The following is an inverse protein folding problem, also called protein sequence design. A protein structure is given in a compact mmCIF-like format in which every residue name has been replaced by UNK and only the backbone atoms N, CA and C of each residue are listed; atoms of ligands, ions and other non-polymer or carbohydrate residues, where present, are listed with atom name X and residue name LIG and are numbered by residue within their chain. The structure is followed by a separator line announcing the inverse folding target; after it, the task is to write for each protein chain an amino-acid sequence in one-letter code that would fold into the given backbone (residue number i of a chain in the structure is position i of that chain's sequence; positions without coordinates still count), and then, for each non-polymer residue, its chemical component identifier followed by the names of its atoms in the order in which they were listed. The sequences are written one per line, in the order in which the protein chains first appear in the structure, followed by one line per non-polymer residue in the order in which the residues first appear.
data_IF_022612842662
#
_entry.id   IF_022612842662
#
_cell.length_a   1.000
_cell.length_b   1.000
_cell.length_c   1.000
_cell.angle_alpha   90.00
_cell.angle_beta   90.00
_cell.angle_gamma   90.00
#
_symmetry.space_group_name_H-M   'P 1'
#
loop_
_entity.id
_entity.type
_entity.pdbx_description
1 polymer ?
#
# COMPACT_ATOMS: atom_id res chain seq x y z
N UNK A 1 -18.87 -19.37 10.67
CA UNK A 1 -17.84 -19.69 9.99
C UNK A 1 -17.26 -18.64 10.02
N UNK A 2 -16.23 -18.39 10.67
CA UNK A 2 -15.32 -16.89 10.96
C UNK A 2 -14.97 -16.52 9.30
N UNK A 3 -14.97 -15.35 9.22
CA UNK A 3 -14.97 -14.75 7.96
C UNK A 3 -13.20 -14.92 7.74
N UNK A 4 -12.08 -15.06 8.35
CA UNK A 4 -10.89 -14.57 7.80
C UNK A 4 -9.91 -15.41 8.31
N UNK A 5 -9.72 -16.41 8.74
CA UNK A 5 -8.83 -17.46 9.61
C UNK A 5 -7.64 -17.36 8.39
N UNK A 6 -6.36 -17.37 9.22
CA UNK A 6 -5.33 -17.51 8.03
C UNK A 6 -5.01 -18.69 7.16
N UNK A 7 -5.94 -20.08 8.01
CA UNK A 7 -5.92 -21.31 6.75
C UNK A 7 -6.84 -21.52 6.62
N UNK A 8 -7.59 -20.52 5.89
CA UNK A 8 -8.97 -20.56 5.60
C UNK A 8 -8.48 -20.61 4.14
N UNK A 9 -7.47 -20.38 3.28
CA UNK A 9 -7.06 -19.81 1.85
C UNK A 9 -6.60 -21.77 1.36
N UNK A 10 -5.84 -22.11 2.86
CA UNK A 10 -5.54 -23.51 2.39
C UNK A 10 -6.74 -24.56 2.23
N UNK A 11 -7.79 -24.26 3.05
CA UNK A 11 -8.91 -25.21 3.32
C UNK A 11 -10.18 -25.17 1.94
N UNK A 12 -9.75 -23.41 1.73
CA UNK A 12 -11.10 -23.23 0.56
C UNK A 12 -9.93 -23.74 -1.04
N UNK A 13 -8.88 -23.73 -0.52
CA UNK A 13 -7.84 -24.12 -2.32
C UNK A 13 -8.25 -25.18 -2.89
N UNK A 14 -8.58 -26.27 -2.28
CA UNK A 14 -9.18 -27.42 -3.03
C UNK A 14 -10.80 -27.25 -3.78
N UNK A 15 -11.29 -26.26 -2.73
CA UNK A 15 -13.20 -25.48 -2.97
C UNK A 15 -12.95 -24.86 -4.50
N UNK A 16 -11.66 -23.66 -3.97
CA UNK A 16 -11.54 -22.84 -5.21
C UNK A 16 -11.21 -23.29 -6.44
N UNK A 17 -10.11 -24.17 -6.61
CA UNK A 17 -9.96 -25.08 -7.65
C UNK A 17 -11.04 -25.51 -8.50
N UNK A 18 -11.97 -26.21 -7.79
CA UNK A 18 -13.30 -27.10 -7.68
C UNK A 18 -13.97 -25.82 -8.45
N UNK A 19 -14.29 -24.68 -7.94
CA UNK A 19 -15.21 -23.71 -8.22
C UNK A 19 -14.76 -22.85 -9.59
N UNK A 20 -13.11 -23.27 -9.49
CA UNK A 20 -12.44 -22.74 -11.26
C UNK A 20 -12.95 -23.63 -12.33
N UNK A 21 -12.88 -24.94 -11.81
CA UNK A 21 -13.20 -25.85 -12.63
C UNK A 21 -14.92 -26.07 -12.57
N UNK A 22 -15.85 -25.38 -12.13
CA UNK A 22 -16.94 -25.18 -11.93
C UNK A 22 -17.61 -23.76 -12.05
N UNK A 23 -16.74 -22.65 -12.62
CA UNK A 23 -17.33 -21.68 -12.80
C UNK A 23 -17.99 -20.99 -11.63
N UNK A 24 -18.23 -20.97 -10.13
CA UNK A 24 -18.44 -19.98 -8.95
C UNK A 24 -17.86 -18.91 -9.34
N UNK A 25 -18.75 -18.10 -9.79
CA UNK A 25 -18.44 -16.84 -9.78
C UNK A 25 -18.42 -15.90 -8.71
N UNK A 26 -19.08 -16.27 -8.10
CA UNK A 26 -19.44 -15.67 -6.30
C UNK A 26 -18.16 -15.48 -6.01
N UNK A 27 -17.09 -16.40 -6.20
CA UNK A 27 -15.66 -16.65 -5.21
C UNK A 27 -14.85 -15.75 -6.27
N UNK A 28 -15.11 -15.18 -7.24
CA UNK A 28 -14.09 -14.29 -8.35
C UNK A 28 -14.86 -13.06 -7.73
N UNK A 29 -16.07 -12.67 -7.82
CA UNK A 29 -16.41 -11.65 -7.25
C UNK A 29 -15.96 -11.23 -6.10
N UNK A 30 -15.94 -11.98 -5.24
CA UNK A 30 -15.12 -11.91 -3.65
C UNK A 30 -14.22 -11.60 -3.66
N UNK A 31 -13.31 -12.10 -4.49
CA UNK A 31 -11.63 -11.31 -4.70
C UNK A 31 -11.41 -10.47 -5.20
N UNK A 32 -12.57 -9.56 -5.74
CA UNK A 32 -12.05 -8.64 -6.89
C UNK A 32 -12.27 -7.60 -6.11
N UNK A 33 -13.80 -7.92 -5.06
CA UNK A 33 -13.99 -7.34 -3.73
C UNK A 33 -13.02 -7.18 -2.95
N UNK A 34 -12.01 -8.05 -2.39
CA UNK A 34 -11.43 -8.26 -1.08
C UNK A 34 -10.02 -7.48 -1.87
N UNK A 35 -9.75 -7.65 -3.37
CA UNK A 35 -8.63 -7.01 -4.19
C UNK A 35 -8.85 -5.75 -5.21
N UNK A 36 -9.36 -4.42 -5.18
CA UNK A 36 -9.67 -3.75 -5.78
C UNK A 36 -9.26 -3.19 -6.64
N UNK A 37 -9.62 -3.08 -8.03
CA UNK A 37 -8.88 -2.16 -9.20
C UNK A 37 -8.62 -1.21 -9.05
N UNK A 38 -9.59 -0.29 -8.08
CA UNK A 38 -10.03 1.15 -7.99
C UNK A 38 -9.59 1.68 -6.62
N UNK A 39 -8.63 2.83 -6.84
CA UNK A 39 -8.35 3.35 -5.89
C UNK A 39 -9.00 3.65 -4.48
N UNK A 40 -10.29 4.38 -5.14
CA UNK A 40 -11.34 4.43 -4.51
C UNK A 40 -11.59 3.70 -3.45
N UNK A 41 -12.24 2.40 -3.91
CA UNK A 41 -12.34 1.01 -3.38
C UNK A 41 -11.16 0.63 -2.35
N UNK A 42 -10.41 0.59 -2.78
CA UNK A 42 -9.47 0.39 -2.24
C UNK A 42 -9.22 1.10 -1.05
N UNK A 43 -9.29 2.37 -0.99
CA UNK A 43 -8.92 3.42 0.34
C UNK A 43 -10.61 3.02 1.39
N UNK A 44 -11.69 2.58 0.56
CA UNK A 44 -12.47 2.09 1.04
C UNK A 44 -12.39 0.61 2.21
N UNK A 45 -11.55 0.25 1.60
CA UNK A 45 -10.96 -1.53 2.10
C UNK A 45 -10.10 -0.95 3.31
N UNK A 46 -9.30 -0.53 2.67
CA UNK A 46 -8.03 -0.03 4.17
C UNK A 46 -8.94 0.41 5.42
N UNK A 47 -9.40 1.62 5.65
CA UNK A 47 -10.73 2.14 5.92
C UNK A 47 -11.43 0.70 6.74
N UNK A 48 -11.88 0.24 6.40
CA UNK A 48 -12.69 -0.77 6.66
C UNK A 48 -11.65 -2.01 7.44
N UNK A 49 -10.43 -2.07 7.09
CA UNK A 49 -9.46 -2.99 7.77
C UNK A 49 -9.05 -2.00 9.38
N UNK A 50 -8.79 -0.68 9.32
CA UNK A 50 -8.35 -0.64 10.17
C UNK A 50 -9.53 -0.11 11.05
N UNK A 51 -10.97 0.34 11.10
CA UNK A 51 -12.09 0.20 11.61
C UNK A 51 -12.22 -1.57 12.33
N UNK A 52 -12.19 -2.27 11.68
CA UNK A 52 -12.30 -3.85 12.14
C UNK A 52 -11.22 -3.85 13.11
N UNK A 53 -10.23 -3.84 12.69
CA UNK A 53 -8.95 -4.20 13.61
C UNK A 53 -9.33 -3.29 14.98
N UNK A 54 -9.80 -2.00 15.32
CA UNK A 54 -9.69 -1.13 16.36
C UNK A 54 -10.81 -1.99 16.88
N UNK A 55 -12.31 -2.37 16.39
CA UNK A 55 -13.01 -3.20 16.85
C UNK A 55 -12.81 -4.53 17.25
N UNK A 56 -11.71 -5.63 17.40
CA UNK A 56 -11.56 -6.46 17.18
C UNK A 56 -11.99 -7.99 16.90
N UNK A 57 -12.60 -7.34 15.32
CA UNK A 57 -13.54 -8.45 14.76
C UNK A 57 -12.83 -9.30 13.75
N UNK A 58 -11.40 -9.22 13.89
CA UNK A 58 -10.92 -10.26 13.00
C UNK A 58 -10.49 -10.56 11.90
N UNK A 59 -11.65 -9.26 10.90
CA UNK A 59 -11.64 -8.79 9.43
C UNK A 59 -10.62 -8.36 8.89
N UNK A 60 -9.40 -9.32 8.40
CA UNK A 60 -8.12 -9.14 7.54
C UNK A 60 -8.64 -9.54 6.14
N UNK A 61 -7.70 -8.60 5.51
CA UNK A 61 -7.68 -9.54 3.65
C UNK A 61 -7.09 -10.52 3.99
N UNK A 62 -7.63 -11.41 2.94
CA UNK A 62 -6.66 -12.57 2.77
C UNK A 62 -5.05 -11.95 2.55
N UNK A 63 -4.35 -13.44 2.79
CA UNK A 63 -2.68 -13.34 2.55
C UNK A 63 -2.46 -13.14 1.04
N UNK A 64 -1.80 -11.99 0.98
CA UNK A 64 -1.50 -11.63 -0.30
C UNK A 64 -0.73 -12.58 -1.19
N UNK A 65 -0.05 -13.22 -0.78
CA UNK A 65 1.48 -13.78 -1.61
C UNK A 65 0.23 -15.20 -2.07
N UNK A 66 -0.85 -15.63 -0.87
CA UNK A 66 -1.89 -16.39 -1.21
C UNK A 66 -2.84 -16.22 -2.42
N UNK A 67 -3.37 -14.49 -2.57
CA UNK A 67 -3.87 -13.64 -3.39
C UNK A 67 -3.21 -14.05 -5.02
N UNK A 68 -1.78 -13.81 -5.01
CA UNK A 68 -1.06 -13.59 -6.00
C UNK A 68 -1.19 -15.52 -7.03
N UNK A 69 -0.90 -15.97 -5.87
CA UNK A 69 -1.07 -16.94 -6.26
C UNK A 69 -2.02 -18.13 -6.82
N UNK A 70 -3.33 -17.93 -6.46
CA UNK A 70 -4.80 -17.90 -7.08
C UNK A 70 -4.63 -17.54 -8.02
N UNK A 71 -4.79 -15.88 -8.10
CA UNK A 71 -4.69 -15.45 -9.37
C UNK A 71 -4.33 -15.97 -11.05
N UNK A 72 -3.04 -15.87 -10.42
CA UNK A 72 -2.32 -16.76 -11.15
C UNK A 72 -2.65 -17.89 -11.71
N UNK A 73 -3.14 -18.78 -11.16
CA UNK A 73 -3.85 -20.59 -11.41
C UNK A 73 -5.54 -20.48 -11.54
N UNK A 74 -5.83 -19.42 -11.32
CA UNK A 74 -7.34 -19.23 -11.64
C UNK A 74 -7.39 -18.28 -12.71
N UNK A 75 -6.92 -17.76 -13.31
CA UNK A 75 -6.84 -16.80 -14.76
C UNK A 75 -7.54 -15.64 -14.42
N UNK A 76 -7.49 -14.96 -13.09
CA UNK A 76 -7.73 -13.63 -12.37
C UNK A 76 -6.79 -12.54 -12.70
N UNK A 77 -6.41 -12.13 -13.33
CA UNK A 77 -5.32 -11.13 -13.64
C UNK A 77 -5.81 -10.02 -12.76
N UNK A 78 -7.05 -9.53 -12.99
CA UNK A 78 -7.77 -8.27 -12.25
C UNK A 78 -7.22 -7.72 -10.71
N UNK A 79 -6.61 -8.67 -9.99
CA UNK A 79 -6.61 -8.77 -8.36
C UNK A 79 -4.95 -8.46 -8.27
N UNK A 80 -4.04 -8.89 -9.53
CA UNK A 80 -2.64 -8.95 -9.42
C UNK A 80 -2.12 -7.26 -8.51
N UNK A 81 -2.49 -6.38 -9.35
CA UNK A 81 -2.02 -5.11 -8.98
C UNK A 81 -2.19 -4.64 -7.65
N UNK A 82 -3.27 -4.62 -7.00
CA UNK A 82 -3.55 -4.54 -5.58
C UNK A 82 -3.21 -5.38 -4.96
N UNK A 83 -2.53 -7.01 -5.34
CA UNK A 83 -2.30 -7.75 -4.19
C UNK A 83 -0.71 -7.70 -4.11
N UNK A 84 -0.41 -7.11 -5.04
CA UNK A 84 1.64 -7.20 -5.13
C UNK A 84 1.77 -5.45 -4.71
N UNK A 85 0.82 -5.00 -4.78
CA UNK A 85 1.11 -2.73 -3.79
C UNK A 85 0.84 -3.53 -2.31
N UNK A 86 -0.14 -4.09 -1.78
CA UNK A 86 -0.49 -4.68 -0.90
C UNK A 86 0.95 -5.28 0.13
N UNK A 87 1.85 -6.19 -1.32
CA UNK A 87 2.63 -6.95 -0.70
C UNK A 87 3.78 -6.05 -0.45
N UNK A 88 3.93 -5.52 -1.10
CA UNK A 88 5.17 -4.29 -1.33
C UNK A 88 5.08 -3.29 0.04
N UNK A 89 4.11 -3.04 0.81
CA UNK A 89 4.00 -1.99 1.95
C UNK A 89 4.56 -3.35 3.18
N UNK A 90 4.85 -4.73 2.93
CA UNK A 90 5.27 -5.63 4.10
C UNK A 90 6.32 -5.46 4.40
N UNK A 91 6.77 -5.19 5.20
CA UNK A 91 8.06 -4.84 5.90
C UNK A 91 9.17 -6.05 6.09
N UNK A 92 10.16 -5.96 5.79
CA UNK A 92 11.45 -7.58 6.13
C UNK A 92 10.31 -8.89 5.39
N UNK A 93 11.18 -9.64 4.98
CA UNK A 93 10.62 -11.37 4.56
C UNK A 93 10.10 -11.56 5.85
N UNK A 94 8.78 -11.11 6.65
CA UNK A 94 8.39 -11.57 7.28
C UNK A 94 7.52 -12.40 7.27
N UNK A 95 8.37 -14.01 6.93
CA UNK A 95 7.65 -15.38 6.52
C UNK A 95 6.53 -15.81 8.00
N UNK A 96 5.65 -16.09 8.09
CA UNK A 96 4.96 -16.72 8.94
C UNK A 96 5.41 -17.43 9.89
N UNK A 97 6.86 -18.68 8.79
CA UNK A 97 7.20 -19.28 8.84
C UNK A 97 9.23 -18.80 9.63
N UNK A 98 9.15 -17.98 9.63
CA UNK A 98 10.85 -17.17 10.46
C UNK A 98 10.95 -17.37 12.44
N UNK A 99 12.04 -18.11 12.57
CA UNK A 99 11.83 -18.32 14.03
C UNK A 99 11.84 -16.33 14.66
N UNK A 100 11.11 -17.04 15.76
CA UNK A 100 10.66 -15.82 16.60
C UNK A 100 11.92 -14.92 16.71
N UNK A 101 12.99 -15.20 17.31
CA UNK A 101 14.14 -14.93 17.30
C UNK A 101 14.71 -13.95 16.70
N UNK A 102 14.38 -14.14 15.03
CA UNK A 102 14.94 -13.70 13.79
C UNK A 102 13.64 -12.59 13.74
N UNK A 103 12.13 -12.72 13.81
CA UNK A 103 11.47 -12.08 13.74
C UNK A 103 11.27 -10.78 15.24
N UNK A 104 12.19 -11.08 16.42
CA UNK A 104 11.99 -9.70 17.08
C UNK A 104 13.29 -9.22 16.72
N UNK A 105 14.70 -9.66 15.74
CA UNK A 105 15.27 -8.51 15.48
C UNK A 105 15.03 -7.65 14.05
N UNK A 106 14.06 -8.53 13.68
CA UNK A 106 13.47 -7.43 12.13
C UNK A 106 11.83 -6.95 12.23
N UNK A 107 11.68 -6.43 13.82
CA UNK A 107 10.46 -6.14 14.19
C UNK A 107 11.12 -4.71 14.98
N UNK A 108 10.38 -3.27 14.42
CA UNK A 108 10.85 -2.22 15.50
C UNK A 108 10.09 -2.56 16.13
N UNK A 109 10.92 -2.18 17.30
CA UNK A 109 10.63 -2.00 18.89
C UNK A 109 9.39 -0.88 19.34
N UNK A 110 9.30 0.23 18.23
CA UNK A 110 7.93 1.22 18.29
C UNK A 110 6.62 0.06 17.19
N UNK A 111 6.90 -0.76 16.76
CA UNK A 111 5.74 -0.89 15.44
C UNK A 111 4.88 -1.67 16.53
N UNK A 112 3.57 -0.57 16.52
CA UNK A 112 2.49 -0.81 17.76
C UNK A 112 2.07 -1.62 16.82
N UNK A 113 2.06 -1.92 15.69
CA UNK A 113 0.94 -3.02 14.98
C UNK A 113 1.59 -4.54 14.85
N UNK A 114 0.86 -5.60 15.17
CA UNK A 114 1.30 -6.98 14.60
C UNK A 114 1.26 -6.32 13.18
N UNK A 115 2.73 -7.32 12.74
CA UNK A 115 3.41 -6.83 11.17
C UNK A 115 2.82 -8.02 10.80
N UNK A 116 1.87 -7.85 9.62
CA UNK A 116 1.75 -8.63 8.63
C UNK A 116 2.67 -9.98 8.40
N UNK A 117 2.39 -10.82 9.04
CA UNK A 117 3.34 -11.73 8.57
C UNK A 117 2.35 -12.50 6.87
N UNK A 118 3.46 -12.60 6.03
CA UNK A 118 3.23 -13.62 4.81
C UNK A 118 3.69 -14.84 4.24
N UNK A 119 3.24 -15.27 3.83
CA UNK A 119 4.55 -16.97 3.27
C UNK A 119 4.96 -16.60 1.25
N UNK A 120 6.08 -15.88 2.10
CA UNK A 120 7.06 -15.59 0.50
C UNK A 120 6.85 -16.93 -0.09
N UNK A 121 7.21 -18.19 0.90
CA UNK A 121 7.55 -19.48 -0.18
C UNK A 121 6.19 -19.54 -1.25
N UNK A 122 5.12 -19.27 -0.97
CA UNK A 122 4.49 -19.34 -2.08
C UNK A 122 4.58 -18.55 -3.18
N UNK A 123 5.54 -17.97 -3.50
CA UNK A 123 5.64 -16.93 -4.69
C UNK A 123 6.64 -17.72 -5.62
N UNK A 124 6.51 -17.27 -6.63
CA UNK A 124 7.79 -18.00 -8.06
C UNK A 124 8.24 -17.04 -8.04
N UNK A 125 9.67 -17.65 -8.39
CA UNK A 125 10.70 -16.69 -8.78
C UNK A 125 10.66 -15.09 -9.70
N UNK A 126 9.68 -15.30 -10.45
CA UNK A 126 8.96 -14.57 -11.30
C UNK A 126 8.26 -13.37 -10.59
N UNK A 127 7.47 -13.90 -9.60
CA UNK A 127 6.43 -13.04 -8.61
C UNK A 127 7.28 -12.38 -7.87
N UNK A 128 8.33 -12.76 -7.20
CA UNK A 128 9.59 -12.36 -6.37
C UNK A 128 10.18 -11.09 -7.17
N UNK A 129 10.73 -11.43 -8.27
CA UNK A 129 11.38 -10.48 -8.96
C UNK A 129 10.13 -9.65 -9.34
N UNK A 130 9.21 -9.41 -9.47
CA UNK A 130 7.69 -8.37 -10.22
C UNK A 130 7.52 -7.41 -8.67
N UNK A 131 7.83 -8.32 -7.31
CA UNK A 131 7.84 -7.53 -5.88
C UNK A 131 8.71 -6.37 -5.96
N UNK A 132 9.79 -6.72 -5.95
CA UNK A 132 11.20 -6.22 -5.85
C UNK A 132 11.05 -5.24 -6.57
N UNK A 133 11.27 -5.46 -8.12
CA UNK A 133 11.10 -4.16 -8.73
C UNK A 133 10.28 -3.36 -8.84
N UNK A 134 8.82 -3.77 -8.76
CA UNK A 134 8.16 -2.55 -8.29
C UNK A 134 7.79 -1.76 -7.82
N UNK A 135 8.19 -2.69 -6.03
CA UNK A 135 8.17 -1.60 -5.00
C UNK A 135 9.68 -0.64 -4.99
N UNK A 136 10.91 -0.98 -5.56
CA UNK A 136 12.15 -0.27 -5.79
C UNK A 136 11.62 1.06 -7.02
N UNK A 137 10.73 0.56 -8.27
CA UNK A 137 9.81 1.58 -8.89
C UNK A 137 9.18 2.78 -8.52
N UNK A 138 8.52 2.04 -7.57
CA UNK A 138 7.48 3.19 -6.86
C UNK A 138 7.82 3.88 -5.39
N UNK A 139 8.91 3.22 -5.30
CA UNK A 139 9.76 4.49 -4.10
C UNK A 139 10.09 5.49 -4.90
N UNK A 140 11.23 5.01 -5.98
CA UNK A 140 11.87 6.09 -6.80
C UNK A 140 10.78 6.89 -7.47
N UNK A 141 9.69 6.45 -8.06
CA UNK A 141 8.32 7.34 -8.31
C UNK A 141 8.02 8.73 -7.49
N UNK A 142 7.92 7.96 -6.16
CA UNK A 142 7.27 8.86 -4.78
C UNK A 142 8.24 9.60 -4.42
N UNK A 143 9.52 9.45 -4.64
CA UNK A 143 10.36 10.38 -4.39
C UNK A 143 10.64 11.82 -5.30
N UNK A 144 10.51 10.78 -6.74
CA UNK A 144 10.75 12.26 -7.21
C UNK A 144 9.15 13.14 -7.27
N UNK A 145 8.64 12.24 -7.26
CA UNK A 145 7.53 13.06 -7.06
C UNK A 145 6.60 14.14 -5.73
N UNK A 146 8.18 14.15 -4.91
CA UNK A 146 7.84 14.95 -3.66
C UNK A 146 9.04 15.89 -4.33
N UNK A 147 9.99 15.90 -5.08
CA UNK A 147 10.47 16.44 -5.70
C UNK A 147 9.98 17.65 -6.77
N UNK A 148 9.54 16.80 -7.81
CA UNK A 148 9.08 17.53 -8.83
C UNK A 148 7.66 18.66 -8.05
N UNK A 149 6.73 17.99 -7.41
CA UNK A 149 5.73 18.96 -6.59
C UNK A 149 6.12 20.18 -5.66
N UNK A 150 7.51 20.19 -5.17
CA UNK A 150 8.20 21.23 -4.37
C UNK A 150 9.05 22.47 -5.58
N UNK A 151 9.31 21.99 -7.03
CA UNK A 151 9.27 22.33 -7.88
C UNK A 151 8.20 23.51 -8.59
N UNK A 152 7.37 22.95 -8.63
CA UNK A 152 6.16 23.01 -9.69
C UNK A 152 5.45 24.46 -8.40
N UNK A 153 5.67 24.35 -7.09
CA UNK A 153 5.37 25.53 -5.87
C UNK A 153 6.68 26.28 -6.12
N UNK A 154 6.33 27.38 -7.19
CA UNK A 154 7.02 28.50 -7.02
C UNK A 154 6.61 29.08 -5.48
N UNK A 155 7.95 29.72 -4.95
CA UNK A 155 7.95 30.52 -4.09
C UNK A 155 6.74 31.13 -4.07
N UNK A 156 6.19 31.30 -2.65
CA UNK A 156 4.33 31.41 -2.35
C UNK A 156 4.90 33.23 -2.68
N UNK A 157 4.51 33.94 -4.00
CA UNK A 157 4.39 35.46 -4.08
C UNK A 157 3.13 35.93 -3.13
N UNK A 158 3.95 36.37 -1.54
CA UNK A 158 3.36 36.58 -0.80
C UNK A 158 1.86 36.56 -0.46
N UNK A 159 0.88 35.51 -0.87
CA UNK A 159 -0.17 35.09 -0.44
C UNK A 159 -0.47 34.62 0.62
N UNK A 160 0.31 34.14 1.50
CA UNK A 160 0.45 33.17 2.52
C UNK A 160 -0.25 33.75 4.32
N UNK A 161 -0.36 33.74 4.70
CA UNK A 161 -0.98 34.62 6.57
C UNK A 161 0.56 34.64 7.57
N UNK A 162 1.18 33.45 7.11
CA UNK A 162 2.36 33.99 7.72
C UNK A 162 3.42 34.98 7.51
N UNK A 163 4.04 35.89 8.21
CA UNK A 163 4.29 37.33 8.31
C UNK A 163 5.59 37.06 7.83
N UNK A 164 6.09 36.06 7.22
CA UNK A 164 7.44 35.59 6.73
C UNK A 164 7.82 34.39 5.36
N UNK A 165 7.66 34.68 3.91
CA UNK A 165 7.55 33.70 3.22
C UNK A 165 8.93 32.74 3.55
N UNK A 166 9.94 32.93 3.80
CA UNK A 166 11.27 32.45 4.41
C UNK A 166 10.58 31.28 5.21
N UNK A 167 10.10 31.85 5.96
CA UNK A 167 9.62 30.81 7.23
C UNK A 167 8.32 29.84 6.77
N UNK A 168 7.67 30.02 5.38
CA UNK A 168 6.87 28.78 5.10
C UNK A 168 7.61 28.28 3.88
N UNK A 169 8.48 28.60 3.42
CA UNK A 169 9.39 27.60 2.48
C UNK A 169 10.31 26.70 3.07
N UNK A 170 10.84 27.22 4.21
CA UNK A 170 11.65 25.89 5.35
C UNK A 170 10.47 25.12 5.81
N UNK A 171 9.47 25.94 5.94
CA UNK A 171 8.45 24.73 7.13
C UNK A 171 7.87 23.81 6.01
N UNK A 172 7.71 24.18 4.73
CA UNK A 172 7.68 23.39 3.58
C UNK A 172 8.57 21.81 3.19
N UNK A 173 9.75 22.11 3.36
CA UNK A 173 11.07 21.35 3.19
C UNK A 173 11.04 20.68 4.16
N UNK A 174 10.39 20.68 5.42
CA UNK A 174 10.56 20.23 6.85
C UNK A 174 9.49 19.27 6.58
N UNK A 175 8.37 19.20 6.07
CA UNK A 175 7.17 18.89 5.83
C UNK A 175 7.46 17.62 4.75
N UNK A 176 7.69 18.03 3.64
CA UNK A 176 7.94 17.33 2.72
C UNK A 176 9.19 16.20 3.32
N UNK A 177 10.60 16.39 3.79
CA UNK A 177 11.60 15.59 5.09
C UNK A 177 10.44 14.85 5.42
N UNK A 178 9.42 14.70 5.89
CA UNK A 178 8.77 14.12 7.13
C UNK A 178 8.00 12.77 6.27
N UNK A 179 7.65 13.49 5.24
CA UNK A 179 6.60 12.70 4.13
C UNK A 179 7.47 11.67 3.79
N UNK A 180 8.63 11.91 3.43
CA UNK A 180 10.21 11.22 2.93
C UNK A 180 10.00 10.33 4.03
N UNK A 181 10.62 10.58 5.23
CA UNK A 181 10.87 9.83 6.36
C UNK A 181 10.00 8.70 6.93
N UNK A 182 8.56 9.13 6.96
CA UNK A 182 7.27 8.47 7.19
C UNK A 182 7.48 7.00 6.25
N UNK A 183 7.35 7.18 5.07
CA UNK A 183 7.68 6.09 3.89
C UNK A 183 8.75 5.11 3.90
N UNK A 184 9.86 5.92 4.16
CA UNK A 184 11.27 4.78 4.00
C UNK A 184 11.63 4.33 5.37
N UNK A 185 10.91 5.04 6.33
CA UNK A 185 11.25 4.89 7.63
C UNK A 185 10.02 3.90 8.76
N UNK A 186 8.85 4.02 8.02
CA UNK A 186 7.71 3.83 9.33
C UNK A 186 6.52 2.82 8.60
N UNK A 187 6.35 3.32 7.12
CA UNK A 187 5.00 2.41 6.40
C UNK A 187 5.22 2.35 5.55
N UNK A 188 6.16 2.41 4.81
CA UNK A 188 6.58 1.52 2.70
C UNK A 188 5.11 2.06 2.74
N UNK A 189 3.96 2.63 2.84
CA UNK A 189 3.23 3.24 2.08
C UNK A 189 3.18 4.34 1.05
N UNK A 190 3.76 5.00 0.07
CA UNK A 190 3.50 6.23 -0.74
C UNK A 190 2.29 6.19 -0.95
N UNK A 191 1.11 5.61 -1.40
CA UNK A 191 0.04 6.08 -1.29
C UNK A 191 -0.95 6.54 -0.27
N UNK A 192 -0.84 5.77 0.55
CA UNK A 192 -1.13 6.10 2.22
C UNK A 192 -0.73 8.03 1.95
N UNK A 193 0.47 8.29 2.06
CA UNK A 193 1.12 9.44 2.56
C UNK A 193 0.75 10.54 1.63
N UNK A 194 0.33 9.89 0.46
CA UNK A 194 0.10 10.96 -0.55
C UNK A 194 -1.68 11.02 -1.03
N UNK A 195 -2.13 10.54 -0.03
CA UNK A 195 -3.85 10.94 0.13
C UNK A 195 -3.49 11.85 1.22
N UNK A 196 -3.08 12.45 2.45
CA UNK A 196 -3.13 13.19 3.04
C UNK A 196 -3.91 13.70 3.60
N UNK A 197 -4.59 12.53 4.79
CA UNK A 197 -5.84 12.38 5.56
C UNK A 197 -4.96 13.01 6.80
N UNK A 198 -5.35 14.21 7.43
CA UNK A 198 -5.74 15.21 8.63
C UNK A 198 -4.49 15.08 9.84
N UNK A 199 -3.41 14.23 10.04
CA UNK A 199 -2.37 13.99 11.01
C UNK A 199 -0.95 14.88 10.57
N UNK A 200 -1.31 15.43 9.97
CA UNK A 200 0.14 16.54 9.25
C UNK A 200 -0.76 18.12 10.15
N UNK A 201 -1.48 18.46 10.53
CA UNK A 201 -1.63 19.68 11.60
C UNK A 201 -0.54 20.38 12.16
N UNK A 202 0.71 20.01 12.31
CA UNK A 202 1.54 20.53 13.07
C UNK A 202 2.56 21.38 11.95
N UNK A 203 2.29 21.99 11.09
CA UNK A 203 3.42 22.96 10.04
C UNK A 203 3.12 24.28 10.54
N UNK A 204 3.57 25.03 10.48
CA UNK A 204 3.72 26.84 10.74
C UNK A 204 2.85 27.53 9.72
N UNK A 205 2.66 27.09 8.39
CA UNK A 205 1.87 26.93 7.28
C UNK A 205 0.60 26.33 6.55
N UNK A 206 -0.38 25.91 7.16
CA UNK A 206 -1.43 24.90 6.58
C UNK A 206 -1.68 25.45 5.50
N UNK A 207 -1.51 26.46 4.60
CA UNK A 207 -2.04 26.37 3.17
C UNK A 207 -1.04 25.80 2.31
N UNK A 208 0.30 25.93 2.56
CA UNK A 208 1.54 25.56 1.43
C UNK A 208 1.15 23.74 1.90
N UNK A 209 1.09 23.33 2.85
CA UNK A 209 0.93 21.87 2.75
C UNK A 209 -0.31 21.78 2.22
N UNK A 210 -1.09 22.19 2.14
CA UNK A 210 -2.83 21.95 1.55
C UNK A 210 -2.47 21.81 0.03
N UNK A 211 -1.81 22.75 -0.42
CA UNK A 211 -1.71 22.79 -1.53
C UNK A 211 -0.41 21.87 -2.48
N UNK A 212 0.45 21.58 -1.58
CA UNK A 212 1.65 20.50 -1.56
C UNK A 212 0.81 18.94 -1.47
N UNK A 213 0.29 18.97 -0.92
CA UNK A 213 -0.60 17.56 -0.98
C UNK A 213 -1.91 17.97 -2.13
N UNK A 214 -2.51 18.52 -2.86
CA UNK A 214 -2.94 18.41 -3.49
C UNK A 214 -2.55 18.27 -4.80
N UNK A 215 -1.62 19.01 -4.98
CA UNK A 215 -0.35 18.42 -6.30
C UNK A 215 -0.23 16.94 -5.83
N UNK A 216 0.04 16.35 -5.12
CA UNK A 216 0.58 14.84 -4.78
C UNK A 216 -1.12 14.28 -5.51
N UNK A 217 -2.20 14.82 -4.92
CA UNK A 217 -3.61 13.79 -5.53
C UNK A 217 -3.33 13.08 -6.60
N UNK A 218 -3.01 13.82 -7.83
CA UNK A 218 -3.12 13.24 -9.09
C UNK A 218 -2.27 12.06 -9.21
N UNK A 219 -0.80 12.49 -8.96
CA UNK A 219 0.28 11.62 -8.72
C UNK A 219 -0.02 10.30 -8.33
N UNK A 220 -0.84 10.47 -6.89
CA UNK A 220 -1.32 8.88 -6.42
C UNK A 220 -1.82 8.09 -6.98
N UNK A 221 -2.62 8.57 -8.14
CA UNK A 221 -4.17 8.42 -8.85
C UNK A 221 -2.88 7.51 -10.26
N UNK A 222 -1.99 7.87 -10.69
CA UNK A 222 -1.17 7.90 -11.47
C UNK A 222 -0.43 6.58 -11.44
N UNK A 223 0.23 6.28 -10.03
CA UNK A 223 0.64 5.26 -9.31
C UNK A 223 -0.46 4.07 -9.46
N UNK A 224 -1.42 4.41 -9.17
CA UNK A 224 -2.80 3.41 -9.20
C UNK A 224 -2.81 2.65 -10.41
N UNK A 225 -3.17 3.69 -10.94
CA UNK A 225 -3.40 3.42 -12.22
C UNK A 225 -2.53 2.52 -13.51
N UNK A 226 -0.90 3.16 -13.15
CA UNK A 226 -0.03 2.09 -13.53
C UNK A 226 0.80 0.95 -12.91
N UNK A 227 0.37 0.75 -11.24
CA UNK A 227 0.56 -0.57 -11.14
C UNK A 227 0.82 -1.78 -11.45
N UNK A 228 0.05 -2.28 -13.20
CA UNK A 228 0.36 -3.22 -13.62
C UNK A 228 1.41 -3.37 -14.24
N UNK A 229 1.72 -1.78 -15.13
CA UNK A 229 3.14 -1.96 -15.79
C UNK A 229 4.20 -1.83 -14.39
N UNK A 230 4.24 -0.94 -13.45
CA UNK A 230 5.42 -0.54 -12.48
C UNK A 230 5.50 -1.85 -11.92
N UNK A 231 5.03 -2.96 -11.83
CA UNK A 231 4.94 -4.19 -11.31
C UNK A 231 5.23 -5.59 -12.55
N UNK A 232 5.72 -4.95 -14.23
CA UNK A 232 5.54 -5.95 -14.83
C UNK A 232 4.69 -7.27 -14.89
N UNK A 233 3.42 -6.32 -14.80
CA UNK A 233 2.08 -7.59 -14.68
C UNK A 233 1.42 -7.53 -16.41
N UNK A 234 2.35 -9.20 -16.87
CA UNK A 234 0.88 -9.38 -17.82
C UNK A 234 -0.09 -8.71 -18.14
N UNK A 235 -0.52 -7.92 -18.90
CA UNK A 235 -2.18 -7.87 -19.25
C UNK A 235 -2.24 -8.88 -20.58
N UNK A 236 -2.51 -10.10 -20.07
CA UNK A 236 -3.26 -11.07 -21.71
C UNK A 236 -4.06 -11.52 -21.21
#
# INVERSE_FOLDING_TARGET
MAKHDPNTIRMVEGILLLANKYQIDHLRERLERDWPSKLIDWDVNELEIKANKEHKQGISLPDPCEAIRLARRCGTPSILPAAFYRLSRIRGISNRHMPVSLQQIMLDPNARSVVPTTDFSLLSAQDLYCLVVGRDVILHIFERYLGDTLDEMTKPENKHSTSNPDKCWKSLLKFQSKLRQEVFQNFNDPLFIMNGRDDYSSSECWVCQHVFMDLLKPKREFIWENLPSLFMLDTK
#
